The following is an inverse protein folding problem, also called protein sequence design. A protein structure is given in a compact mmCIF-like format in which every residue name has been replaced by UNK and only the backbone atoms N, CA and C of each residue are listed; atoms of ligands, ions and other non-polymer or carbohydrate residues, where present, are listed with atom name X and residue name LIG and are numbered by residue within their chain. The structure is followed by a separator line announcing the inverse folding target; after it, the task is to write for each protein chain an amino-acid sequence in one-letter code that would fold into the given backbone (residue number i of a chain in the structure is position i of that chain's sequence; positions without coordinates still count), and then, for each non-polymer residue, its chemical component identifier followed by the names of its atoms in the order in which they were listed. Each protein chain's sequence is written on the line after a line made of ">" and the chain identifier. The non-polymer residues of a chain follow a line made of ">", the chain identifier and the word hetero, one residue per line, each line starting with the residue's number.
data_IF_739673109338
#
_entry.id   IF_739673109338
#
_cell.length_a   1.000
_cell.length_b   1.000
_cell.length_c   1.000
_cell.angle_alpha   90.00
_cell.angle_beta   90.00
_cell.angle_gamma   90.00
#
_symmetry.space_group_name_H-M   'P 1'
#
loop_
_entity.id
_entity.type
_entity.pdbx_description
1 polymer ?
#
# COMPACT_ATOMS: atom_id res chain seq x y z
N UNK A 1 2.42 -0.87 0.48
CA UNK A 1 1.55 -2.52 0.59
C UNK A 1 0.78 -2.89 -1.25
N UNK A 2 1.70 -3.95 -1.69
CA UNK A 2 1.18 -4.04 -2.89
C UNK A 2 0.24 -5.61 -3.22
N UNK A 3 -1.07 -5.36 -4.13
CA UNK A 3 -1.49 -6.94 -4.38
C UNK A 3 -1.00 -7.33 -5.64
N UNK A 4 -0.66 -8.79 -5.32
CA UNK A 4 -0.38 -9.43 -6.55
C UNK A 4 -1.40 -9.79 -7.83
N UNK A 5 -1.30 -9.09 -8.71
CA UNK A 5 -1.92 -8.78 -10.29
C UNK A 5 -1.83 -10.11 -10.70
N UNK A 6 -1.10 -10.98 -10.81
CA UNK A 6 -0.72 -11.71 -11.87
C UNK A 6 1.26 -12.77 -11.66
N UNK A 7 1.05 -13.45 -11.94
CA UNK A 7 2.17 -14.38 -11.78
C UNK A 7 3.30 -14.80 -13.08
N UNK A 8 3.76 -13.81 -13.55
CA UNK A 8 4.59 -14.16 -15.08
C UNK A 8 5.85 -14.99 -15.09
N UNK A 9 6.26 -15.33 -14.03
CA UNK A 9 6.91 -16.56 -13.46
C UNK A 9 6.47 -18.25 -13.65
N UNK A 10 5.41 -17.95 -13.41
CA UNK A 10 4.66 -19.14 -13.47
C UNK A 10 3.56 -19.57 -14.61
N UNK A 11 3.60 -19.12 -15.82
CA UNK A 11 2.74 -19.25 -16.93
C UNK A 11 1.34 -18.50 -16.66
N UNK A 12 1.08 -17.80 -15.38
CA UNK A 12 -0.05 -17.02 -15.44
C UNK A 12 0.14 -15.50 -15.68
N UNK A 13 0.16 -15.75 -17.43
CA UNK A 13 0.40 -14.15 -17.50
C UNK A 13 -1.64 -13.39 -18.19
N UNK A 14 -2.01 -12.82 -16.95
CA UNK A 14 -3.09 -12.17 -17.00
C UNK A 14 -3.91 -11.56 -18.48
N UNK A 15 -4.57 -12.97 -19.24
CA UNK A 15 -5.66 -11.80 -19.97
C UNK A 15 -6.81 -11.00 -19.89
N UNK A 16 -6.86 -9.90 -20.21
CA UNK A 16 -7.57 -8.78 -19.84
C UNK A 16 -9.01 -9.69 -20.27
N UNK A 17 -9.92 -9.91 -18.75
CA UNK A 17 -11.15 -10.29 -19.01
C UNK A 17 -11.51 -11.54 -17.82
N UNK A 18 -10.40 -12.27 -17.82
CA UNK A 18 -11.06 -13.34 -18.21
C UNK A 18 -10.48 -14.21 -16.28
N UNK A 19 -10.23 -13.23 -15.22
CA UNK A 19 -10.23 -13.11 -14.15
C UNK A 19 -10.92 -11.99 -12.77
N UNK A 20 -12.27 -11.31 -13.58
CA UNK A 20 -12.03 -9.93 -13.16
C UNK A 20 -13.03 -10.27 -11.84
N UNK A 21 -13.61 -11.36 -11.34
CA UNK A 21 -14.03 -11.75 -9.85
C UNK A 21 -12.95 -11.77 -8.63
N UNK A 22 -11.98 -12.37 -8.50
CA UNK A 22 -10.77 -12.39 -7.86
C UNK A 22 -10.05 -10.92 -7.89
N UNK A 23 -10.18 -10.33 -9.04
CA UNK A 23 -9.35 -9.49 -9.42
C UNK A 23 -10.19 -8.03 -8.98
N UNK A 24 -11.36 -8.06 -8.67
CA UNK A 24 -12.50 -6.86 -8.20
C UNK A 24 -12.64 -7.16 -6.62
N UNK A 25 -12.52 -8.39 -6.20
CA UNK A 25 -12.47 -8.44 -5.05
C UNK A 25 -11.41 -8.09 -4.29
N UNK A 26 -10.64 -8.56 -5.01
CA UNK A 26 -8.84 -7.80 -4.60
C UNK A 26 -8.26 -6.05 -4.42
N UNK A 27 -8.99 -5.77 -4.99
CA UNK A 27 -8.65 -4.15 -5.21
C UNK A 27 -8.95 -3.63 -4.48
N UNK A 28 -10.81 -4.06 -4.67
CA UNK A 28 -12.04 -3.24 -3.15
C UNK A 28 -11.39 -3.28 -1.84
N UNK A 29 -10.30 -4.53 -1.53
CA UNK A 29 -9.77 -5.01 -0.46
C UNK A 29 -8.75 -4.66 0.05
N UNK A 30 -7.87 -4.16 -1.50
CA UNK A 30 -6.45 -3.33 -1.44
C UNK A 30 -6.63 -2.25 -0.84
N UNK A 31 -7.69 -1.52 -1.75
CA UNK A 31 -7.98 -0.24 -0.98
C UNK A 31 -8.79 0.45 0.58
N UNK A 32 -9.38 -0.95 0.40
CA UNK A 32 -9.93 -0.27 1.97
C UNK A 32 -8.68 -1.05 2.96
N UNK A 33 -7.86 -1.66 2.93
CA UNK A 33 -6.80 -1.46 3.59
C UNK A 33 -5.85 -0.49 3.89
N UNK A 34 -6.05 0.33 2.52
CA UNK A 34 -5.28 1.49 2.32
C UNK A 34 -6.01 2.57 3.11
N UNK A 35 -7.33 2.78 3.11
CA UNK A 35 -8.06 3.44 3.30
C UNK A 35 -7.66 3.34 5.47
N UNK A 36 -8.20 2.42 5.91
CA UNK A 36 -7.74 1.85 7.31
C UNK A 36 -6.49 2.15 7.93
N UNK A 37 -5.30 2.12 6.48
CA UNK A 37 -4.07 2.46 7.36
C UNK A 37 -3.58 4.08 7.15
N UNK A 38 -4.46 4.39 6.37
CA UNK A 38 -4.43 6.16 6.70
C UNK A 38 -5.16 6.75 7.70
N UNK A 39 -6.46 6.41 8.52
CA UNK A 39 -7.18 6.59 9.31
C UNK A 39 -6.31 6.32 10.60
N UNK A 40 -5.21 4.86 10.67
CA UNK A 40 -4.27 4.79 12.11
C UNK A 40 -3.52 5.79 11.74
N UNK A 41 -2.95 6.44 10.54
CA UNK A 41 -1.30 6.60 10.96
C UNK A 41 -1.98 8.20 10.86
N UNK A 42 -3.66 8.36 11.02
CA UNK A 42 -3.97 10.34 11.08
C UNK A 42 -4.43 9.98 12.48
N UNK A 43 -4.81 9.04 13.12
CA UNK A 43 -4.77 8.75 14.86
C UNK A 43 -3.22 8.66 15.78
N UNK A 44 -1.80 8.57 15.00
CA UNK A 44 -0.94 8.61 15.51
C UNK A 44 -0.63 10.03 15.76
N UNK A 45 -0.88 11.05 14.85
CA UNK A 45 -0.85 12.33 15.10
C UNK A 45 0.70 12.61 15.05
N UNK A 46 1.25 13.23 15.80
CA UNK A 46 2.99 13.69 15.79
C UNK A 46 3.57 12.52 15.44
N UNK A 47 3.05 10.92 16.96
CA UNK A 47 3.95 10.14 17.11
C UNK A 47 4.35 9.45 15.52
N UNK A 48 3.64 9.43 14.10
CA UNK A 48 3.90 9.31 13.39
C UNK A 48 5.02 9.21 12.86
N UNK A 49 5.60 10.48 13.05
CA UNK A 49 6.67 11.02 13.05
C UNK A 49 7.80 10.89 13.61
N UNK A 50 8.97 9.62 13.31
CA UNK A 50 10.09 9.16 13.65
C UNK A 50 11.42 9.33 13.47
N UNK A 51 12.07 9.47 14.53
CA UNK A 51 13.57 10.16 14.37
C UNK A 51 14.31 8.77 13.02
N UNK A 52 13.74 8.12 12.51
CA UNK A 52 14.46 7.19 11.55
C UNK A 52 14.76 7.46 9.83
N UNK A 53 14.24 9.04 9.82
CA UNK A 53 14.54 9.77 8.86
C UNK A 53 15.55 10.84 8.65
N UNK A 54 16.04 10.98 10.04
CA UNK A 54 16.76 11.66 10.56
C UNK A 54 18.10 12.07 9.83
N UNK A 55 18.85 12.83 9.43
CA UNK A 55 20.34 13.26 8.92
C UNK A 55 20.75 13.84 9.82
N UNK A 56 22.08 13.91 9.86
CA UNK A 56 23.07 14.53 10.88
C UNK A 56 22.47 16.11 10.85
N UNK A 57 22.86 16.81 9.40
CA UNK A 57 22.59 18.39 9.03
C UNK A 57 20.98 18.42 9.15
N UNK A 58 20.05 17.63 9.60
CA UNK A 58 18.80 17.92 9.49
C UNK A 58 18.35 19.34 9.85
N UNK A 59 17.45 20.07 9.42
CA UNK A 59 17.01 21.15 9.00
C UNK A 59 15.82 21.13 9.79
N UNK A 60 15.33 22.35 10.79
CA UNK A 60 14.91 22.68 11.83
C UNK A 60 13.12 22.36 11.46
N UNK A 61 12.74 22.76 10.09
CA UNK A 61 11.65 22.06 9.48
C UNK A 61 11.38 21.22 8.99
N UNK A 62 10.13 20.48 9.64
CA UNK A 62 9.90 19.49 8.65
C UNK A 62 8.66 19.85 7.31
#
# INVERSE_FOLDING_TARGET
>A
LLCVSDKPLHGEIKLPGQANAFYERSISQHLRIGIETINLLRQEGDSLHSRKLRSFDEPPLR
#
